data_IF_980100820163
#
_entry.id   IF_980100820163
#
_cell.length_a   1.000
_cell.length_b   1.000
_cell.length_c   1.000
_cell.angle_alpha   90.00
_cell.angle_beta   90.00
_cell.angle_gamma   90.00
#
_symmetry.space_group_name_H-M   'P 1'
#
loop_
_entity.id
_entity.type
_entity.pdbx_description
1 polymer ?
#
# COMPACT_ATOMS: atom_id res chain seq x y z
N UNK A 1 -2.61 18.58 -8.69
CA UNK A 1 -3.59 17.79 -9.67
C UNK A 1 -4.84 17.44 -8.48
N UNK A 2 -5.24 17.47 -9.81
CA UNK A 2 -6.44 17.92 -9.80
C UNK A 2 -7.99 16.33 -9.60
N UNK A 3 -8.41 16.03 -8.69
CA UNK A 3 -9.51 14.95 -8.50
C UNK A 3 -10.44 14.82 -9.25
N UNK A 4 -10.27 14.22 -9.92
CA UNK A 4 -11.63 14.17 -11.12
C UNK A 4 -12.88 13.69 -10.48
N UNK A 5 -14.11 14.20 -10.20
CA UNK A 5 -15.20 13.99 -9.53
C UNK A 5 -15.71 12.67 -11.02
N UNK A 6 -16.45 11.84 -10.25
CA UNK A 6 -17.50 11.24 -10.63
C UNK A 6 -18.76 11.85 -11.59
N UNK A 7 -19.06 11.78 -12.95
CA UNK A 7 -19.73 12.42 -13.86
C UNK A 7 -21.40 11.78 -13.45
N UNK A 8 -21.84 11.92 -12.51
CA UNK A 8 -23.19 10.77 -11.97
C UNK A 8 -24.44 11.33 -12.97
N UNK A 9 -24.81 12.60 -13.55
CA UNK A 9 -25.06 12.88 -14.37
C UNK A 9 -25.53 12.02 -15.23
N UNK A 10 -23.96 12.13 -16.30
CA UNK A 10 -23.79 11.94 -17.52
C UNK A 10 -23.68 10.21 -17.55
N UNK A 11 -23.14 9.04 -15.92
CA UNK A 11 -23.01 8.23 -16.30
C UNK A 11 -24.88 7.73 -16.14
N UNK A 12 -25.49 7.92 -15.08
CA UNK A 12 -27.59 7.48 -14.93
C UNK A 12 -28.16 7.81 -16.57
N UNK A 13 -27.73 8.62 -17.41
CA UNK A 13 -28.26 9.21 -18.65
C UNK A 13 -27.83 8.27 -19.55
N UNK A 14 -26.66 8.04 -19.47
CA UNK A 14 -26.07 6.56 -20.72
C UNK A 14 -26.31 5.91 -20.23
N UNK A 15 -26.48 5.52 -18.83
CA UNK A 15 -26.89 3.88 -18.17
C UNK A 15 -28.00 3.80 -18.71
N UNK A 16 -29.34 4.81 -18.65
CA UNK A 16 -30.85 4.47 -18.50
C UNK A 16 -30.91 4.50 -20.37
N UNK A 17 -30.12 5.15 -21.02
CA UNK A 17 -30.47 4.91 -22.60
C UNK A 17 -30.00 3.68 -23.19
N UNK A 18 -28.74 2.79 -22.63
CA UNK A 18 -28.78 1.49 -23.10
C UNK A 18 -29.52 0.54 -22.47
N UNK A 19 -29.26 -0.04 -20.92
CA UNK A 19 -30.61 -0.27 -20.24
C UNK A 19 -31.91 -0.73 -21.00
N UNK A 20 -32.16 0.20 -21.71
CA UNK A 20 -33.61 0.52 -22.79
C UNK A 20 -33.58 -0.52 -23.77
N UNK A 21 -32.15 -1.39 -24.28
CA UNK A 21 -32.34 -1.99 -24.96
C UNK A 21 -31.71 -3.20 -24.78
N UNK A 22 -32.36 -3.81 -23.57
CA UNK A 22 -31.83 -4.89 -22.71
C UNK A 22 -33.14 -5.44 -22.25
N UNK A 23 -33.54 -6.58 -23.08
CA UNK A 23 -35.08 -7.03 -22.23
C UNK A 23 -34.84 -7.55 -20.76
N UNK A 24 -35.48 -7.76 -19.88
CA UNK A 24 -35.22 -8.50 -18.26
C UNK A 24 -35.70 -9.70 -18.25
N UNK A 25 -34.71 -10.33 -18.83
CA UNK A 25 -34.82 -11.63 -19.08
C UNK A 25 -33.22 -12.12 -18.28
N UNK A 26 -33.30 -13.23 -17.86
CA UNK A 26 -31.89 -13.91 -16.65
C UNK A 26 -30.52 -13.94 -17.90
N UNK A 27 -31.09 -14.45 -19.00
CA UNK A 27 -30.56 -14.23 -20.26
C UNK A 27 -29.36 -13.41 -20.54
N UNK A 28 -30.20 -12.23 -20.16
CA UNK A 28 -29.58 -10.96 -20.48
C UNK A 28 -28.34 -9.69 -19.50
N UNK A 29 -28.59 -10.89 -18.33
CA UNK A 29 -28.06 -10.01 -17.21
C UNK A 29 -26.56 -9.98 -17.42
N UNK A 30 -25.65 -11.09 -18.52
CA UNK A 30 -24.27 -10.78 -18.49
C UNK A 30 -23.97 -9.56 -19.39
N UNK A 31 -24.92 -9.49 -20.11
CA UNK A 31 -25.16 -7.98 -21.64
C UNK A 31 -25.13 -6.80 -20.21
N UNK A 32 -26.23 -7.26 -19.74
CA UNK A 32 -26.43 -5.58 -18.54
C UNK A 32 -25.47 -5.11 -17.76
N UNK A 33 -24.60 -6.66 -16.92
CA UNK A 33 -23.14 -5.89 -15.93
C UNK A 33 -21.87 -6.06 -17.05
N UNK A 34 -21.99 -6.40 -18.09
CA UNK A 34 -21.12 -5.21 -19.18
C UNK A 34 -21.18 -3.61 -19.70
N UNK A 35 -22.82 -3.37 -19.99
CA UNK A 35 -23.31 -2.16 -20.08
C UNK A 35 -23.03 -1.09 -18.55
N UNK A 36 -23.42 -1.64 -17.33
CA UNK A 36 -22.90 -0.70 -16.44
C UNK A 36 -21.71 -0.93 -15.66
N UNK A 37 -21.04 -2.05 -16.27
CA UNK A 37 -18.89 -1.82 -16.00
C UNK A 37 -18.53 -1.15 -17.09
N UNK A 38 -19.05 -0.77 -18.76
CA UNK A 38 -18.81 0.10 -19.57
C UNK A 38 -19.04 1.54 -19.15
N UNK A 39 -20.40 1.58 -19.11
CA UNK A 39 -20.61 3.07 -18.85
C UNK A 39 -19.59 3.55 -17.10
N UNK A 40 -19.59 2.72 -15.96
CA UNK A 40 -18.84 3.10 -14.88
C UNK A 40 -17.77 3.67 -15.41
N UNK A 41 -16.86 3.28 -16.34
CA UNK A 41 -15.61 3.26 -16.66
C UNK A 41 -15.58 4.40 -17.30
N UNK A 42 -16.13 4.93 -18.11
CA UNK A 42 -15.97 5.99 -18.77
C UNK A 42 -16.30 7.66 -17.75
N UNK A 43 -17.33 7.48 -16.90
CA UNK A 43 -18.04 8.69 -16.48
C UNK A 43 -17.31 8.53 -15.20
N UNK A 44 -17.13 7.47 -14.32
CA UNK A 44 -16.59 7.42 -12.65
C UNK A 44 -14.70 7.20 -13.34
N UNK A 45 -14.14 8.28 -13.04
CA UNK A 45 -12.89 8.51 -12.74
C UNK A 45 -11.99 7.27 -12.20
N UNK A 46 -11.75 6.44 -12.46
CA UNK A 46 -10.92 5.45 -11.44
C UNK A 46 -9.80 6.47 -10.81
N UNK A 47 -9.24 6.29 -9.75
CA UNK A 47 -8.38 7.45 -9.81
C UNK A 47 -7.17 6.39 -9.83
N UNK A 48 -6.12 7.49 -10.10
CA UNK A 48 -4.42 7.11 -10.50
C UNK A 48 -4.57 6.58 -9.36
N UNK A 49 -3.74 5.28 -8.88
CA UNK A 49 -3.18 4.52 -7.86
C UNK A 49 -1.63 4.70 -8.60
N UNK A 50 -1.29 5.80 -8.11
CA UNK A 50 0.21 6.07 -7.98
C UNK A 50 0.86 4.75 -7.12
N UNK A 51 1.98 4.20 -7.57
CA UNK A 51 2.82 3.33 -6.92
C UNK A 51 3.61 4.29 -6.01
N UNK A 52 2.63 4.22 -4.72
CA UNK A 52 3.14 4.67 -3.47
C UNK A 52 3.82 4.41 -3.03
N UNK A 53 5.39 4.07 -2.59
CA UNK A 53 5.99 3.61 -2.39
C UNK A 53 6.12 5.03 -0.59
N UNK A 54 6.04 3.67 0.12
CA UNK A 54 6.06 4.65 1.59
C UNK A 54 6.96 4.55 1.90
N UNK A 55 7.34 6.08 2.93
CA UNK A 55 8.16 6.65 3.21
C UNK A 55 9.25 6.81 1.99
N UNK A 56 9.02 7.16 1.08
CA UNK A 56 9.64 7.78 0.33
C UNK A 56 9.67 9.12 0.24
N UNK A 57 10.50 9.72 -0.53
CA UNK A 57 11.33 11.00 -0.15
C UNK A 57 11.75 11.69 -1.05
N UNK A 58 12.41 12.82 -1.02
CA UNK A 58 12.88 13.48 -2.04
C UNK A 58 13.83 13.22 -1.89
N UNK A 59 15.19 12.97 -0.62
CA UNK A 59 16.33 12.19 -0.97
C UNK A 59 16.44 10.65 -1.74
N UNK A 60 15.45 9.89 -1.29
CA UNK A 60 15.30 8.49 -2.51
C UNK A 60 14.54 8.88 -3.40
N UNK A 61 14.15 9.75 -4.30
CA UNK A 61 14.33 10.22 -5.53
C UNK A 61 15.46 10.76 -6.00
N UNK A 62 15.91 11.57 -5.40
CA UNK A 62 18.27 11.54 -5.63
C UNK A 62 18.72 10.77 -6.01
N UNK A 63 18.57 9.89 -5.25
CA UNK A 63 19.56 8.40 -4.61
C UNK A 63 18.99 7.32 -6.15
N UNK A 64 17.64 7.42 -5.97
CA UNK A 64 16.86 6.34 -7.30
C UNK A 64 17.88 6.77 -8.95
N UNK A 65 17.52 8.30 -9.32
CA UNK A 65 17.63 8.81 -10.72
C UNK A 65 19.69 8.77 -10.50
N UNK A 66 20.19 9.36 -9.26
CA UNK A 66 21.44 8.54 -9.03
C UNK A 66 21.81 6.87 -9.85
N UNK A 67 21.03 6.10 -9.05
CA UNK A 67 21.19 4.91 -9.51
C UNK A 67 21.21 4.05 -10.78
N UNK A 68 19.93 4.64 -11.40
CA UNK A 68 19.32 4.96 -12.76
C UNK A 68 20.67 5.12 -13.96
N UNK A 69 21.25 6.12 -13.35
CA UNK A 69 22.30 6.80 -14.32
C UNK A 69 23.66 5.45 -14.20
N UNK A 70 24.24 5.86 -12.87
CA UNK A 70 25.02 4.77 -12.44
C UNK A 70 25.36 3.46 -12.04
N UNK A 71 24.10 2.43 -11.97
CA UNK A 71 23.99 1.66 -11.73
C UNK A 71 24.79 0.46 -10.80
N UNK A 72 24.82 1.34 -9.64
CA UNK A 72 25.98 1.08 -8.66
C UNK A 72 25.31 0.92 -7.19
N UNK A 73 25.87 -0.27 -7.08
CA UNK A 73 25.31 -1.32 -6.02
C UNK A 73 25.04 -0.58 -4.44
N UNK A 74 25.81 0.35 -3.84
CA UNK A 74 26.11 1.77 -3.35
C UNK A 74 25.00 2.23 -2.78
N UNK A 75 24.81 2.99 -3.80
CA UNK A 75 23.16 4.03 -4.22
C UNK A 75 22.06 3.42 -4.17
N UNK A 76 21.79 2.00 -4.60
CA UNK A 76 21.07 1.07 -4.15
C UNK A 76 20.78 0.70 -2.70
N UNK A 77 22.01 0.74 -1.96
CA UNK A 77 22.35 0.17 -0.77
C UNK A 77 21.37 1.38 0.21
N UNK A 78 22.33 2.56 -0.12
CA UNK A 78 21.85 4.20 0.61
C UNK A 78 20.28 4.32 0.21
N UNK A 79 19.85 3.84 -0.71
CA UNK A 79 18.40 4.22 -1.33
C UNK A 79 17.72 3.35 -0.62
N UNK A 80 17.78 1.87 -0.21
CA UNK A 80 17.04 1.23 1.01
C UNK A 80 17.55 1.47 2.03
N UNK A 81 18.51 1.58 2.82
CA UNK A 81 18.63 3.08 4.23
C UNK A 81 18.28 3.86 4.31
N UNK A 82 17.65 4.75 3.51
CA UNK A 82 16.91 5.83 3.54
C UNK A 82 15.20 5.22 3.61
N UNK A 83 14.73 4.21 3.17
CA UNK A 83 13.43 4.19 2.87
C UNK A 83 13.28 3.16 4.58
N UNK A 84 14.09 2.45 5.07
CA UNK A 84 14.54 1.18 6.21
C UNK A 84 14.42 2.59 7.40
N UNK A 85 14.80 3.89 7.54
CA UNK A 85 14.72 4.37 8.31
C UNK A 85 13.50 5.31 8.33
N UNK A 86 13.12 5.97 7.17
CA UNK A 86 11.94 6.41 7.08
C UNK A 86 10.95 6.01 7.68
N UNK A 87 10.70 4.66 7.31
CA UNK A 87 9.64 3.21 8.25
C UNK A 87 9.88 3.16 9.66
N UNK A 88 10.73 3.41 10.43
CA UNK A 88 11.39 3.17 11.72
C UNK A 88 11.23 4.38 12.21
N UNK A 89 10.66 5.68 11.73
CA UNK A 89 10.71 6.89 12.08
C UNK A 89 9.33 7.39 12.11
N UNK A 90 7.99 6.72 11.18
CA UNK A 90 6.64 6.19 11.23
C UNK A 90 6.24 5.25 12.06
N UNK A 91 7.08 4.42 12.52
CA UNK A 91 6.38 3.17 12.97
C UNK A 91 6.73 4.15 14.27
N UNK A 92 7.77 5.06 15.00
CA UNK A 92 7.78 5.43 16.19
C UNK A 92 6.82 6.53 16.70
N UNK A 93 6.80 7.57 15.53
CA UNK A 93 5.86 8.50 15.93
C UNK A 93 4.30 7.93 15.66
N UNK A 94 3.88 6.68 15.23
CA UNK A 94 2.61 6.16 15.04
C UNK A 94 2.60 5.50 16.37
N UNK A 95 3.36 4.75 16.92
CA UNK A 95 3.13 4.58 18.45
C UNK A 95 3.24 5.11 19.59
N UNK A 96 3.74 6.69 19.47
CA UNK A 96 3.75 7.52 20.27
C UNK A 96 2.49 8.08 20.04
N UNK A 97 1.49 8.27 18.97
CA UNK A 97 0.50 8.81 19.14
C UNK A 97 -0.77 7.92 19.48
N UNK A 98 -0.02 6.73 19.53
CA UNK A 98 -1.33 5.59 19.75
C UNK A 98 -1.77 5.74 21.33
N UNK A 99 -2.80 6.52 21.39
CA UNK A 99 -3.64 5.99 22.81
C UNK A 99 -3.66 5.14 23.32
N UNK A 100 -3.11 4.18 23.60
CA UNK A 100 -3.37 2.89 24.44
C UNK A 100 -3.86 3.12 25.58
N UNK A 101 -4.60 4.10 26.14
CA UNK A 101 -5.81 4.54 27.26
C UNK A 101 -7.11 3.70 27.01
N UNK A 102 -7.32 3.66 25.80
CA UNK A 102 -8.43 2.91 25.47
C UNK A 102 -8.50 1.68 24.69
N UNK A 103 -7.11 1.10 25.21
CA UNK A 103 -7.19 -0.67 24.80
C UNK A 103 -7.78 -1.15 25.49
N UNK A 104 -8.56 -2.40 25.82
CA UNK A 104 -9.06 -3.16 26.79
C UNK A 104 -8.08 -3.77 27.44
N UNK A 105 -6.82 -4.20 26.96
CA UNK A 105 -5.82 -5.03 27.18
C UNK A 105 -4.98 -4.21 27.97
N UNK A 106 -4.47 -4.42 28.96
CA UNK A 106 -3.52 -3.65 29.05
C UNK A 106 -1.93 -3.63 28.28
N UNK A 107 -1.06 -3.26 27.88
CA UNK A 107 -0.19 -3.29 27.11
C UNK A 107 0.76 -3.45 27.90
N UNK A 108 0.99 -4.99 28.19
CA UNK A 108 1.96 -6.02 28.39
C UNK A 108 3.38 -6.61 27.90
N UNK A 109 3.56 -5.39 26.92
CA UNK A 109 4.72 -5.15 25.88
C UNK A 109 5.29 -4.05 25.86
N UNK A 110 6.33 -3.85 26.63
CA UNK A 110 7.04 -3.24 27.31
C UNK A 110 8.07 -2.85 25.85
N UNK A 111 8.36 -1.58 25.50
CA UNK A 111 9.44 -1.34 23.88
C UNK A 111 10.18 -2.24 24.12
N UNK A 112 11.21 -2.51 24.60
CA UNK A 112 11.91 -2.98 25.04
C UNK A 112 11.57 -5.05 24.75
N UNK A 113 10.63 -5.00 25.13
CA UNK A 113 10.73 -6.55 25.32
C UNK A 113 10.19 -7.33 23.94
N UNK A 114 9.53 -6.25 23.44
CA UNK A 114 9.78 -7.12 21.34
C UNK A 114 11.15 -6.93 20.98
N UNK A 115 12.00 -6.13 21.32
CA UNK A 115 13.50 -5.45 20.86
C UNK A 115 14.24 -6.83 21.30
N UNK A 116 14.06 -7.32 22.73
CA UNK A 116 14.54 -8.35 23.25
C UNK A 116 14.08 -9.34 22.64
N UNK A 117 12.72 -9.99 22.09
CA UNK A 117 12.30 -10.90 21.57
C UNK A 117 13.17 -11.31 20.62
N UNK A 118 12.94 -10.02 19.35
CA UNK A 118 13.21 -10.22 18.45
C UNK A 118 15.23 -10.78 18.58
N UNK A 119 15.85 -10.13 19.34
CA UNK A 119 17.49 -10.56 19.43
C UNK A 119 17.60 -11.85 19.28
N UNK A 120 16.82 -12.35 20.59
CA UNK A 120 16.29 -13.53 21.18
C UNK A 120 16.38 -14.56 20.05
N UNK A 121 15.48 -14.66 19.32
CA UNK A 121 15.13 -15.76 18.13
C UNK A 121 15.88 -15.38 17.04
N UNK A 122 16.51 -14.07 16.95
CA UNK A 122 17.82 -14.12 15.83
C UNK A 122 19.16 -14.78 16.52
N UNK A 123 19.25 -15.38 17.81
CA UNK A 123 20.42 -15.63 18.41
C UNK A 123 19.97 -16.94 18.16
N UNK A 124 18.79 -17.10 18.51
CA UNK A 124 18.62 -18.82 18.67
C UNK A 124 18.52 -19.64 16.93
N UNK A 125 18.28 -18.89 16.18
CA UNK A 125 18.59 -18.89 14.73
C UNK A 125 19.71 -19.42 14.05
N UNK A 126 20.99 -18.39 14.47
CA UNK A 126 22.11 -18.34 14.00
C UNK A 126 23.14 -19.57 15.53
N UNK A 127 22.92 -19.35 16.45
CA UNK A 127 22.90 -21.06 17.19
C UNK A 127 22.92 -22.35 16.83
N UNK A 128 21.49 -22.06 16.22
CA UNK A 128 21.10 -23.72 15.67
C UNK A 128 21.70 -23.75 14.11
N UNK A 129 22.17 -22.78 13.42
CA UNK A 129 22.85 -23.13 12.11
C UNK A 129 24.58 -22.96 12.08
N UNK A 130 25.24 -22.42 13.24
CA UNK A 130 26.11 -22.94 13.76
C UNK A 130 26.53 -24.68 14.43
N UNK A 131 25.09 -24.70 15.30
CA UNK A 131 24.94 -26.77 15.15
C UNK A 131 25.07 -27.52 14.42
N UNK A 132 24.43 -26.54 12.95
CA UNK A 132 24.36 -28.01 11.96
C UNK A 132 25.92 -27.96 10.97
N UNK A 133 26.37 -26.90 11.19
CA UNK A 133 27.66 -26.78 10.32
C UNK A 133 28.96 -27.49 11.23
N UNK A 134 29.00 -27.99 11.81
CA UNK A 134 30.09 -29.31 12.99
C UNK A 134 29.39 -30.42 12.90
#
# INVERSE_FOLDING_TARGET
MEFYEANWPAFSKSLDYNIRWIDPTVNNYERFICTVKGTAKRYIPRGYRYKYIPCWNEESDRLYAEYQRNGQAETADKLLGSLAKGREDRWTETVERLDFKHSSREPEIKPNAFANRLIETSRAKIDKDISRKL
#
